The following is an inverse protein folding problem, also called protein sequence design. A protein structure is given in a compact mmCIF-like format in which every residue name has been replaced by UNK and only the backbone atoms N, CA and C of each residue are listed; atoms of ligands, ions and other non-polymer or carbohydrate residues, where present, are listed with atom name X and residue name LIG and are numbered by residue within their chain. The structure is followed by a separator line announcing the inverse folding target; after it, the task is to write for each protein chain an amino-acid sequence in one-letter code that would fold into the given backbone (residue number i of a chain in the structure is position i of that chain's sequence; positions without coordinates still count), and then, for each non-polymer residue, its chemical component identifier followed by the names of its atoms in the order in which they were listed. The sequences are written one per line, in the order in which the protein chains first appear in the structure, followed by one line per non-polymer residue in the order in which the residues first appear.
data_IF_520035193610
#
_entry.id   IF_520035193610
#
_cell.length_a   1.000
_cell.length_b   1.000
_cell.length_c   1.000
_cell.angle_alpha   90.00
_cell.angle_beta   90.00
_cell.angle_gamma   90.00
#
_symmetry.space_group_name_H-M   'P 1'
#
loop_
_entity.id
_entity.type
_entity.pdbx_description
1 polymer ?
#
# COMPACT_ATOMS: atom_id res chain seq x y z
N UNK A 1 20.72 4.89 -19.23
CA UNK A 1 19.63 4.62 -18.31
C UNK A 1 20.12 5.53 -16.97
N UNK A 2 18.76 6.28 -16.62
CA UNK A 2 19.12 7.06 -15.26
C UNK A 2 18.90 6.19 -14.30
N UNK A 3 19.34 6.64 -12.98
CA UNK A 3 19.63 5.96 -11.77
C UNK A 3 18.78 6.92 -10.90
N UNK A 4 17.47 6.64 -9.96
CA UNK A 4 16.65 7.22 -9.51
C UNK A 4 17.01 6.72 -7.98
N UNK A 5 17.75 8.02 -7.03
CA UNK A 5 17.07 7.95 -5.62
C UNK A 5 16.53 8.64 -4.98
N UNK A 6 15.63 7.54 -4.28
CA UNK A 6 14.32 8.45 -3.53
C UNK A 6 14.27 8.16 -2.07
N UNK A 7 14.74 9.29 -1.55
CA UNK A 7 14.49 9.45 -0.04
C UNK A 7 13.26 9.22 0.36
N UNK A 8 12.77 7.95 0.60
CA UNK A 8 11.46 7.76 1.17
C UNK A 8 10.92 8.72 2.52
N UNK A 9 11.94 9.18 3.28
CA UNK A 9 11.92 9.58 4.79
C UNK A 9 11.76 11.04 4.27
N UNK A 10 12.00 12.07 3.37
CA UNK A 10 11.85 13.25 3.01
C UNK A 10 10.20 13.15 2.02
N UNK A 11 9.68 12.48 1.63
CA UNK A 11 8.56 12.77 0.48
C UNK A 11 7.80 13.04 1.75
N UNK A 12 6.55 14.23 0.66
CA UNK A 12 5.47 14.51 1.31
C UNK A 12 4.21 13.62 1.44
N UNK A 13 4.07 13.55 2.92
CA UNK A 13 2.90 12.96 3.61
C UNK A 13 1.69 13.87 2.92
N UNK A 14 0.77 12.81 2.82
CA UNK A 14 -0.47 12.96 2.66
C UNK A 14 -1.91 12.33 3.47
N UNK A 15 -3.08 13.07 4.01
CA UNK A 15 -4.44 12.46 4.25
C UNK A 15 -5.55 12.44 3.19
N UNK A 16 -5.45 11.62 2.62
CA UNK A 16 -6.51 11.75 1.33
C UNK A 16 -7.75 11.53 2.06
N UNK A 17 -7.71 10.68 3.46
CA UNK A 17 -9.15 10.63 3.60
C UNK A 17 -8.92 10.26 5.34
N UNK A 18 -10.20 10.92 5.28
CA UNK A 18 -10.17 10.58 7.45
C UNK A 18 -10.16 9.07 7.72
N UNK A 19 -9.14 8.83 8.95
CA UNK A 19 -9.70 7.70 9.26
C UNK A 19 -8.65 6.31 8.61
N UNK A 20 -7.69 7.23 7.63
CA UNK A 20 -7.26 5.94 6.49
C UNK A 20 -5.65 6.47 6.43
N UNK A 21 -5.20 7.19 7.53
CA UNK A 21 -3.67 7.27 7.65
C UNK A 21 -2.87 8.42 6.83
N UNK A 22 -1.55 7.83 6.76
CA UNK A 22 -0.85 8.94 5.79
C UNK A 22 -0.58 8.51 4.31
N UNK A 23 0.08 9.03 3.26
CA UNK A 23 0.36 8.50 2.46
C UNK A 23 1.34 9.35 2.07
N UNK A 24 2.66 8.35 1.58
CA UNK A 24 3.94 9.43 0.55
C UNK A 24 3.71 8.51 -0.77
N UNK A 25 3.69 9.35 -1.62
CA UNK A 25 3.95 8.03 -3.00
C UNK A 25 5.81 8.43 -3.25
N UNK A 26 5.88 7.19 -3.61
CA UNK A 26 7.47 6.94 -4.00
C UNK A 26 8.34 6.33 -4.73
N UNK A 27 7.03 5.61 -5.43
CA UNK A 27 7.22 5.49 -7.09
C UNK A 27 6.15 5.53 -8.10
N UNK A 28 6.49 6.49 -8.93
CA UNK A 28 5.24 7.32 -10.00
C UNK A 28 5.94 7.50 -11.09
N UNK A 29 5.45 8.04 -11.93
CA UNK A 29 6.08 8.61 -13.23
C UNK A 29 6.07 10.37 -12.87
N UNK A 30 5.89 10.70 -12.29
CA UNK A 30 6.39 12.05 -11.82
C UNK A 30 7.99 12.45 -11.42
N UNK A 31 7.90 11.33 -9.80
CA UNK A 31 9.71 11.19 -9.69
C UNK A 31 10.44 10.22 -10.36
N UNK A 32 10.04 8.69 -11.33
CA UNK A 32 11.25 8.64 -11.68
C UNK A 32 10.45 7.77 -13.38
N UNK A 33 9.71 8.48 -13.95
CA UNK A 33 9.47 8.23 -14.81
C UNK A 33 8.55 6.40 -14.89
N UNK A 34 8.21 6.23 -14.14
CA UNK A 34 7.75 4.61 -14.20
C UNK A 34 6.20 4.86 -14.51
N UNK A 35 6.25 4.36 -15.62
CA UNK A 35 4.96 4.50 -16.24
C UNK A 35 4.22 3.36 -16.38
N UNK A 36 4.41 2.39 -15.79
CA UNK A 36 3.29 1.14 -15.19
C UNK A 36 3.28 0.46 -14.10
N UNK A 37 3.69 1.89 -12.90
CA UNK A 37 3.91 1.26 -11.73
C UNK A 37 3.72 2.45 -10.67
N UNK A 38 2.96 1.70 -9.50
CA UNK A 38 3.25 3.23 -8.72
C UNK A 38 3.29 2.66 -7.35
N UNK A 39 4.15 2.83 -6.56
CA UNK A 39 4.30 2.56 -4.68
C UNK A 39 3.92 3.48 -4.17
N UNK A 40 3.79 3.51 -3.18
CA UNK A 40 3.42 4.02 -2.00
C UNK A 40 3.22 3.64 -0.43
N UNK A 41 3.90 4.07 0.42
CA UNK A 41 3.85 4.19 1.78
C UNK A 41 2.77 4.80 2.79
N UNK A 42 2.29 4.19 3.25
CA UNK A 42 1.11 4.30 3.87
C UNK A 42 1.52 4.08 5.71
N UNK A 43 1.16 5.01 6.67
CA UNK A 43 0.94 5.14 7.53
C UNK A 43 -0.21 5.11 8.74
N UNK A 44 -0.73 4.14 9.26
CA UNK A 44 -2.05 4.10 10.01
C UNK A 44 -1.72 4.35 11.30
N UNK A 45 -2.07 4.68 11.97
CA UNK A 45 -2.20 5.21 13.73
C UNK A 45 -3.29 4.39 14.25
N UNK A 46 -2.90 3.48 15.62
CA UNK A 46 -3.72 2.73 15.97
C UNK A 46 -5.33 3.24 15.66
N UNK A 47 -6.27 2.10 15.60
CA UNK A 47 -7.46 2.03 14.83
C UNK A 47 -7.66 2.41 13.38
N UNK A 48 -6.89 2.73 12.65
CA UNK A 48 -7.17 3.40 11.66
C UNK A 48 -7.04 2.57 10.69
N UNK A 49 -7.65 2.31 9.79
CA UNK A 49 -8.00 1.60 8.14
C UNK A 49 -8.04 1.66 6.77
N UNK A 50 -7.12 0.90 6.59
CA UNK A 50 -7.06 1.48 5.01
C UNK A 50 -7.62 0.36 3.87
N UNK A 51 -8.96 0.91 3.31
CA UNK A 51 -9.51 0.03 2.31
C UNK A 51 -8.71 -0.16 0.50
N UNK A 52 -7.71 -1.65 0.51
CA UNK A 52 -7.50 -1.58 -0.47
C UNK A 52 -8.68 -1.79 -1.50
N UNK A 53 -8.98 -0.73 -2.42
CA UNK A 53 -10.01 -1.03 -3.30
C UNK A 53 -9.62 -2.12 -4.42
N UNK A 54 -10.55 -2.63 -5.11
CA UNK A 54 -10.39 -3.99 -6.24
C UNK A 54 -10.29 -2.80 -7.43
N UNK A 55 -9.26 -3.16 -7.89
CA UNK A 55 -9.04 -2.64 -9.40
C UNK A 55 -8.66 -3.79 -10.67
N UNK A 56 -9.29 -2.87 -11.77
CA UNK A 56 -9.83 -4.45 -12.55
C UNK A 56 -8.86 -4.54 -13.59
N UNK A 57 -7.58 -3.77 -13.80
CA UNK A 57 -6.81 -3.93 -14.51
C UNK A 57 -5.62 -3.61 -13.82
N UNK A 58 -5.20 -4.21 -12.92
CA UNK A 58 -3.91 -4.11 -11.97
C UNK A 58 -3.81 -5.14 -11.27
N UNK A 59 -2.62 -5.49 -10.35
CA UNK A 59 -2.14 -6.11 -9.44
C UNK A 59 -1.25 -5.49 -8.48
N UNK A 60 -2.07 -6.04 -7.20
CA UNK A 60 -1.59 -4.90 -5.97
C UNK A 60 -0.84 -5.86 -5.53
N UNK A 61 0.06 -5.63 -4.91
CA UNK A 61 1.01 -6.05 -3.39
C UNK A 61 0.91 -4.89 -2.36
N UNK A 62 0.72 -5.21 -1.46
CA UNK A 62 0.80 -4.88 -0.06
C UNK A 62 1.83 -5.47 1.35
N UNK A 63 2.23 -4.80 1.83
CA UNK A 63 3.75 -5.36 2.58
C UNK A 63 3.76 -4.33 3.34
N UNK A 64 3.71 -5.44 5.28
CA UNK A 64 3.96 -4.73 6.22
C UNK A 64 4.96 -4.48 6.19
N UNK A 65 5.76 -3.24 6.36
CA UNK A 65 7.33 -3.09 6.62
C UNK A 65 7.31 -3.03 8.42
N UNK A 66 6.19 -2.04 9.22
CA UNK A 66 6.20 -2.18 10.58
C UNK A 66 4.88 -2.50 11.01
N UNK A 67 5.03 -2.68 12.41
CA UNK A 67 3.64 -2.98 13.20
C UNK A 67 2.71 -3.87 12.82
N UNK A 68 1.77 -4.03 13.37
CA UNK A 68 0.99 -5.40 13.37
C UNK A 68 -0.31 -4.41 13.28
N UNK A 69 -1.50 -5.46 12.88
CA UNK A 69 -2.42 -5.31 12.98
C UNK A 69 -3.63 -6.62 12.20
N UNK A 70 -4.42 -6.18 11.37
CA UNK A 70 -5.82 -7.03 11.21
C UNK A 70 -5.88 -7.11 9.54
N UNK A 71 -5.41 -7.52 8.71
CA UNK A 71 -6.15 -7.94 7.60
C UNK A 71 -7.34 -8.58 6.87
N UNK A 72 -8.87 -7.90 6.58
CA UNK A 72 -9.80 -8.78 6.32
C UNK A 72 -9.67 -9.47 4.80
N UNK A 73 -9.73 -10.46 4.47
CA UNK A 73 -10.02 -10.80 3.04
C UNK A 73 -11.11 -11.85 2.89
N UNK A 74 -11.93 -11.66 2.28
CA UNK A 74 -13.03 -12.44 1.96
C UNK A 74 -14.13 -12.73 2.95
N UNK A 75 -14.03 -11.37 3.91
CA UNK A 75 -14.60 -11.51 5.10
C UNK A 75 -14.49 -11.68 6.24
N UNK A 76 -12.75 -12.83 6.52
CA UNK A 76 -12.25 -13.35 7.27
C UNK A 76 -11.06 -12.55 7.21
N UNK A 77 -10.82 -12.45 9.07
CA UNK A 77 -9.52 -11.79 9.60
C UNK A 77 -8.37 -12.71 9.74
N UNK A 78 -7.57 -11.53 9.49
CA UNK A 78 -5.96 -12.31 9.70
C UNK A 78 -4.96 -11.37 10.54
N UNK A 79 -5.00 -11.94 11.94
CA UNK A 79 -3.59 -11.26 12.31
C UNK A 79 -2.19 -11.12 11.90
N UNK A 80 -1.72 -9.78 11.86
CA UNK A 80 -0.18 -9.92 10.78
C UNK A 80 0.34 -9.04 11.60
N UNK A 81 1.79 -9.30 11.21
CA UNK A 81 2.64 -8.04 11.48
C UNK A 81 4.06 -8.10 10.92
N UNK A 82 4.80 -7.38 11.28
CA UNK A 82 5.95 -6.88 10.28
C UNK A 82 6.09 -8.14 9.21
N UNK A 83 6.61 -8.23 7.94
CA UNK A 83 6.99 -9.19 6.94
C UNK A 83 6.02 -9.84 6.41
N UNK A 84 4.54 -9.91 6.63
CA UNK A 84 3.56 -9.95 6.23
C UNK A 84 3.30 -9.20 4.79
N UNK A 85 2.54 -10.24 3.89
CA UNK A 85 2.21 -9.62 2.57
C UNK A 85 1.22 -10.28 2.02
N UNK A 86 0.36 -9.22 1.34
CA UNK A 86 -0.92 -9.60 0.21
C UNK A 86 -0.54 -9.44 -1.04
N UNK A 87 -0.97 -10.56 -1.90
CA UNK A 87 -0.90 -10.24 -3.46
C UNK A 87 -2.90 -10.43 -3.65
N UNK A 88 -2.77 -9.24 -4.32
CA UNK A 88 -4.53 -8.78 -4.89
C UNK A 88 -4.51 -8.74 -5.97
N UNK A 89 -5.01 -9.60 -6.84
CA UNK A 89 -5.33 -10.36 -8.23
C UNK A 89 -6.09 -9.09 -9.04
N UNK A 90 -6.11 -8.90 -10.25
CA UNK A 90 -7.31 -7.92 -10.20
C UNK A 90 -8.63 -7.83 -9.81
N UNK A 91 -9.52 -7.09 -9.80
CA UNK A 91 -10.88 -7.26 -9.08
C UNK A 91 -11.23 -7.74 -7.43
N UNK A 92 -10.14 -8.16 -6.50
CA UNK A 92 -9.55 -8.22 -5.53
C UNK A 92 -9.52 -7.01 -4.70
N UNK A 93 -9.64 -7.49 -3.60
CA UNK A 93 -9.64 -6.12 -2.22
C UNK A 93 -9.63 -6.65 -1.26
N UNK A 94 -9.27 -5.83 0.00
CA UNK A 94 -8.71 -5.82 0.77
C UNK A 94 -9.03 -5.26 2.39
N UNK A 95 -9.19 -5.09 3.70
CA UNK A 95 -9.22 -4.07 4.30
C UNK A 95 -8.04 -4.32 5.29
N UNK A 96 -7.32 -3.77 5.50
CA UNK A 96 -6.25 -3.10 6.57
C UNK A 96 -6.06 -2.42 7.71
N UNK A 97 -6.00 -3.11 9.09
CA UNK A 97 -6.81 -2.20 10.24
C UNK A 97 -5.64 -2.16 11.25
N UNK A 98 -4.92 -1.07 11.24
CA UNK A 98 -3.76 -1.05 12.49
C UNK A 98 -4.23 -1.28 13.77
N UNK A 99 -3.04 -1.94 14.45
CA UNK A 99 -3.55 -2.61 16.11
C UNK A 99 -3.82 -1.04 17.01
N UNK A 100 -4.74 -1.39 17.82
CA UNK A 100 -4.85 -0.45 18.33
C UNK A 100 -4.47 0.71 19.25
N UNK A 101 -2.58 0.07 19.65
CA UNK A 101 -1.24 0.83 19.87
C UNK A 101 -0.21 0.52 18.59
N UNK A 102 0.29 1.81 18.75
CA UNK A 102 1.47 1.83 17.62
C UNK A 102 1.19 2.36 15.94
N UNK A 103 2.22 2.03 14.98
CA UNK A 103 1.69 2.78 14.34
C UNK A 103 1.88 1.23 12.55
N UNK A 104 1.00 1.55 11.90
CA UNK A 104 1.47 0.60 10.77
C UNK A 104 1.94 0.63 9.41
N UNK A 105 3.19 0.23 9.34
CA UNK A 105 3.64 1.18 8.11
C UNK A 105 3.50 -0.13 6.61
N UNK A 106 3.09 0.21 5.84
CA UNK A 106 2.78 -0.30 4.38
C UNK A 106 3.48 0.00 3.17
N UNK A 107 3.64 -1.02 2.68
CA UNK A 107 4.07 -0.69 1.14
C UNK A 107 3.00 -1.15 -0.03
N UNK A 108 2.79 -0.07 -0.63
CA UNK A 108 1.84 -0.81 -1.21
C UNK A 108 1.88 -0.60 -3.01
N UNK A 109 2.41 -1.36 -3.70
CA UNK A 109 2.72 -1.19 -4.89
C UNK A 109 1.68 -1.74 -6.10
N UNK A 110 1.32 -0.98 -6.56
CA UNK A 110 0.26 -1.10 -7.90
C UNK A 110 0.91 -1.01 -9.20
N UNK A 111 0.41 -2.38 -10.06
CA UNK A 111 1.04 -2.77 -11.30
C UNK A 111 0.10 -3.24 -12.33
N UNK A 112 -0.41 -2.07 -13.02
CA UNK A 112 -1.70 -2.18 -13.73
C UNK A 112 -0.80 -3.33 -15.01
N UNK A 113 -2.28 -4.36 -15.51
CA UNK A 113 -1.92 -5.74 -15.79
C UNK A 113 -1.33 -5.22 -17.42
N UNK A 114 0.13 -5.92 -17.97
CA UNK A 114 0.55 -5.00 -18.94
C UNK A 114 -0.70 -6.24 -20.22
N UNK A 115 -1.35 -5.52 -21.25
CA UNK A 115 -1.96 -6.18 -22.28
C UNK A 115 -0.89 -6.87 -22.70
N UNK A 116 -1.67 -8.61 -23.33
CA UNK A 116 -0.62 -9.12 -24.52
C UNK A 116 -0.47 -8.50 -26.02
N UNK A 117 0.63 -8.81 -26.42
CA UNK A 117 1.16 -8.00 -27.18
C UNK A 117 0.84 -8.77 -28.76
#
# INVERSE_FOLDING_TARGET
MALTFIDTNQRPRTRPAPGQGEVAQILNRELCGAQNVLGMLRWLAGGERFDVGAVADAHQLVYLMEGAGVITLNAKDYAVKKGAGIYLAPVESASIRAAAKGTLKLFHLVVPRVKDR
#
